data_IF_967698175662
#
_entry.id   IF_967698175662
#
_cell.length_a   1.000
_cell.length_b   1.000
_cell.length_c   1.000
_cell.angle_alpha   90.00
_cell.angle_beta   90.00
_cell.angle_gamma   90.00
#
_symmetry.space_group_name_H-M   'P 1'
#
loop_
_entity.id
_entity.type
_entity.pdbx_description
1 polymer ?
#
# COMPACT_ATOMS: atom_id res chain seq x y z
N UNK A 1 -19.15 5.08 -8.79
CA UNK A 1 -17.91 5.66 -8.66
C UNK A 1 -18.69 6.64 -9.15
N UNK A 2 -18.56 7.99 -8.31
CA UNK A 2 -18.97 9.45 -8.22
C UNK A 2 -20.57 9.26 -8.22
N UNK A 3 -21.13 10.05 -6.93
CA UNK A 3 -22.14 10.74 -6.48
C UNK A 3 -22.69 9.23 -5.69
N UNK A 4 -22.62 9.21 -3.90
CA UNK A 4 -23.38 8.22 -3.54
C UNK A 4 -22.05 7.22 -2.70
N UNK A 5 -21.77 7.99 -1.34
CA UNK A 5 -20.52 6.92 -0.70
C UNK A 5 -20.63 5.79 -0.75
N UNK A 6 -19.67 5.17 -0.71
CA UNK A 6 -19.30 3.73 -0.23
C UNK A 6 -19.79 3.34 0.82
N UNK A 7 -20.90 1.98 0.64
CA UNK A 7 -21.32 1.36 1.54
C UNK A 7 -21.06 0.05 1.50
N UNK A 8 -20.13 -0.43 0.56
CA UNK A 8 -19.82 -2.29 0.64
C UNK A 8 -18.43 -1.70 1.11
N UNK A 9 -17.62 -2.86 2.17
CA UNK A 9 -16.10 -3.19 2.55
C UNK A 9 -15.46 -2.48 1.13
N UNK A 10 -14.51 -1.85 2.01
CA UNK A 10 -13.16 -1.06 1.52
C UNK A 10 -12.48 -1.89 -0.37
N UNK A 11 -13.15 -1.41 -1.18
CA UNK A 11 -12.50 -1.74 -2.48
C UNK A 11 -11.89 -1.12 -3.03
N UNK A 12 -10.38 -0.76 -3.07
CA UNK A 12 -9.49 -0.02 -3.65
C UNK A 12 -9.72 0.04 -5.23
N UNK A 13 -9.26 0.58 -5.97
CA UNK A 13 -9.40 0.85 -7.38
C UNK A 13 -7.61 0.18 -7.93
N UNK A 14 -7.89 -1.11 -8.12
CA UNK A 14 -6.90 -2.27 -7.74
C UNK A 14 -5.47 -1.62 -8.68
N UNK A 15 -5.45 -0.63 -9.78
CA UNK A 15 -4.53 -0.55 -10.35
C UNK A 15 -3.11 -0.43 -10.22
N UNK A 16 -2.81 0.19 -9.13
CA UNK A 16 -1.73 0.99 -8.63
C UNK A 16 -1.75 0.42 -7.13
N UNK A 17 -2.11 -0.36 -6.32
CA UNK A 17 -2.33 -1.17 -5.15
C UNK A 17 -1.48 -2.20 -5.04
N UNK A 18 0.07 -2.41 -5.64
CA UNK A 18 0.79 -3.28 -5.54
C UNK A 18 0.73 -3.53 -3.91
N UNK A 19 1.21 -5.23 -3.63
CA UNK A 19 1.16 -6.09 -2.32
C UNK A 19 2.24 -4.82 -1.55
N UNK A 20 2.99 -5.33 -0.75
CA UNK A 20 4.20 -4.46 0.30
C UNK A 20 5.27 -5.33 -0.08
N UNK A 21 5.01 -6.70 -0.34
CA UNK A 21 6.55 -7.27 -1.44
C UNK A 21 6.62 -7.38 -2.95
N UNK A 22 5.87 -6.55 -3.70
CA UNK A 22 5.67 -6.23 -4.56
C UNK A 22 6.66 -4.74 -4.40
N UNK A 23 6.22 -3.69 -3.83
CA UNK A 23 7.30 -2.47 -3.86
C UNK A 23 8.51 -3.10 -3.01
N UNK A 24 8.77 -3.79 -2.66
CA UNK A 24 9.86 -3.87 -2.05
C UNK A 24 10.84 -4.65 -2.98
N UNK A 25 10.84 -5.57 -3.98
CA UNK A 25 10.97 -6.19 -5.10
C UNK A 25 11.10 -5.11 -6.49
N UNK A 26 10.52 -3.96 -6.47
CA UNK A 26 10.41 -3.08 -7.58
C UNK A 26 11.73 -1.96 -6.80
N UNK A 27 12.14 -1.76 -5.59
CA UNK A 27 13.05 -0.67 -5.26
C UNK A 27 14.46 -1.57 -5.15
N UNK A 28 13.94 -2.78 -4.84
CA UNK A 28 15.23 -3.49 -4.90
C UNK A 28 15.63 -3.55 -6.07
N UNK A 29 15.11 -3.99 -7.55
CA UNK A 29 15.19 -3.85 -8.98
C UNK A 29 15.40 -2.67 -8.85
N UNK A 30 15.40 -1.48 -8.71
CA UNK A 30 15.66 -0.06 -9.05
C UNK A 30 17.20 0.16 -8.65
N UNK A 31 17.74 -0.27 -7.91
CA UNK A 31 19.37 -0.26 -7.02
C UNK A 31 19.15 -0.28 -6.01
N UNK A 32 18.55 -0.20 -5.01
CA UNK A 32 18.46 -0.01 -3.66
C UNK A 32 18.70 -1.24 -2.83
N UNK A 33 20.12 -1.36 -1.99
CA UNK A 33 20.53 -2.41 -1.55
C UNK A 33 19.52 -3.19 -0.34
N UNK A 34 18.76 -2.36 0.03
CA UNK A 34 17.23 -2.98 0.74
C UNK A 34 16.25 -1.97 0.69
N UNK A 35 15.07 -2.80 1.10
CA UNK A 35 13.82 -2.38 0.84
C UNK A 35 12.96 -3.28 1.93
N UNK A 36 12.34 -2.37 2.52
CA UNK A 36 11.16 -3.09 3.93
C UNK A 36 9.86 -2.05 3.79
N UNK A 37 8.48 -2.69 3.28
CA UNK A 37 7.52 -2.49 3.41
C UNK A 37 6.24 -3.10 4.40
N UNK A 38 6.02 -2.01 4.66
CA UNK A 38 5.03 -2.28 6.42
C UNK A 38 3.52 -1.48 6.26
N UNK A 39 2.88 -2.08 6.38
CA UNK A 39 1.54 -1.53 6.67
C UNK A 39 1.03 -1.35 7.83
N UNK A 40 0.91 0.44 8.14
CA UNK A 40 0.61 0.56 9.54
C UNK A 40 -1.54 0.75 8.92
N UNK A 41 -1.89 -0.13 10.34
CA UNK A 41 -3.35 0.03 10.37
C UNK A 41 -4.21 1.56 10.23
N UNK A 42 -5.12 1.64 10.28
CA UNK A 42 -6.25 2.52 10.13
C UNK A 42 -6.19 3.35 11.61
N UNK A 43 -6.31 4.54 12.31
CA UNK A 43 -6.69 4.44 13.75
C UNK A 43 -8.11 4.01 13.84
N UNK A 44 -8.59 3.83 12.68
CA UNK A 44 -10.33 3.58 12.98
C UNK A 44 -10.67 1.97 12.28
N UNK A 45 -10.78 1.29 13.38
CA UNK A 45 -11.37 -0.12 12.96
C UNK A 45 -11.90 -0.15 11.46
N UNK A 46 -11.51 -0.55 10.03
CA UNK A 46 -12.53 -1.10 9.23
C UNK A 46 -12.31 -0.29 8.19
N UNK A 47 -11.30 1.19 8.25
CA UNK A 47 -10.86 2.03 7.24
C UNK A 47 -9.37 1.16 7.04
N UNK A 48 -8.87 1.66 5.76
CA UNK A 48 -7.63 1.13 5.14
C UNK A 48 -6.56 1.78 5.71
N UNK A 49 -5.51 1.36 6.42
CA UNK A 49 -4.63 1.36 6.68
C UNK A 49 -3.41 2.26 5.54
N UNK A 50 -2.57 2.48 5.46
CA UNK A 50 -1.31 3.01 5.08
C UNK A 50 -0.38 2.27 4.81
N UNK A 51 0.60 2.27 3.64
CA UNK A 51 1.67 1.36 3.31
C UNK A 51 2.81 2.44 3.37
N UNK A 52 3.59 2.32 4.27
CA UNK A 52 5.00 2.70 4.52
C UNK A 52 6.17 1.86 4.08
N UNK A 53 6.62 2.30 2.84
CA UNK A 53 8.30 1.67 2.38
C UNK A 53 9.44 2.61 2.67
N UNK A 54 10.53 2.38 3.32
CA UNK A 54 11.60 2.66 3.35
C UNK A 54 12.67 1.89 2.18
N UNK A 55 13.59 2.56 1.98
CA UNK A 55 14.91 1.94 0.88
C UNK A 55 15.97 2.29 1.47
N UNK A 56 17.32 1.80 1.34
CA UNK A 56 18.81 2.39 1.62
C UNK A 56 19.67 1.97 0.41
N UNK A 57 20.22 2.42 0.20
CA UNK A 57 21.52 2.08 -1.33
C UNK A 57 22.40 1.76 -0.78
#
# INVERSE_FOLDING_TARGET
MYRGGFAGKDMFTYRYSYRPAVWERLLTRAGFATAEATVLDAPEPGHIGTLLVQARA
#
